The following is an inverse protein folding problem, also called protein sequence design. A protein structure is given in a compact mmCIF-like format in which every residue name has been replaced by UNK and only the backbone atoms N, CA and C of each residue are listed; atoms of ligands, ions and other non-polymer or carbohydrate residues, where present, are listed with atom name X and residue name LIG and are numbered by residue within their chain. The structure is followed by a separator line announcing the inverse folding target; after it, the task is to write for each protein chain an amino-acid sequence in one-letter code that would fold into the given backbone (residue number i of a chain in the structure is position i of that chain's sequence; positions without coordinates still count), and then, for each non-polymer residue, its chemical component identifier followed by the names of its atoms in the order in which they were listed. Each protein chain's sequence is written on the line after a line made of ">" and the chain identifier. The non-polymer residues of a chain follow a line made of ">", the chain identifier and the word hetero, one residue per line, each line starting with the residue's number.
data_IF_934133580281
#
_entry.id   IF_934133580281
#
_cell.length_a   1.000
_cell.length_b   1.000
_cell.length_c   1.000
_cell.angle_alpha   90.00
_cell.angle_beta   90.00
_cell.angle_gamma   90.00
#
_symmetry.space_group_name_H-M   'P 1'
#
loop_
_entity.id
_entity.type
_entity.pdbx_description
1 polymer ?
#
# COMPACT_ATOMS: atom_id res chain seq x y z
N UNK A 1 0.54 -2.33 -16.59
CA UNK A 1 0.76 -0.85 -16.32
C UNK A 1 1.90 -0.12 -16.44
N UNK A 2 2.05 1.02 -16.54
CA UNK A 2 3.34 1.60 -17.20
C UNK A 2 3.87 1.89 -15.05
N UNK A 3 4.89 1.90 -14.75
CA UNK A 3 5.26 2.09 -13.38
C UNK A 3 4.82 3.85 -12.99
N UNK A 4 4.75 4.67 -13.71
CA UNK A 4 4.20 6.00 -12.98
C UNK A 4 3.09 5.68 -12.91
N UNK A 5 2.23 5.17 -13.83
CA UNK A 5 0.46 5.28 -13.39
C UNK A 5 0.21 4.64 -11.82
N UNK A 6 1.07 3.90 -11.34
CA UNK A 6 0.88 2.97 -10.05
C UNK A 6 1.58 4.00 -9.14
N UNK A 7 2.76 4.64 -9.40
CA UNK A 7 2.86 5.50 -8.67
C UNK A 7 1.57 6.48 -7.93
N UNK A 8 1.29 6.93 -9.22
CA UNK A 8 0.17 8.17 -9.38
C UNK A 8 -0.58 7.65 -8.50
N UNK A 9 -1.35 6.64 -8.33
CA UNK A 9 -2.35 5.66 -8.57
C UNK A 9 -2.10 5.99 -6.43
N UNK A 10 -1.11 5.49 -6.19
CA UNK A 10 -0.56 5.03 -4.92
C UNK A 10 -0.45 6.62 -3.83
N UNK A 11 -0.06 7.55 -4.92
CA UNK A 11 0.18 8.69 -4.08
C UNK A 11 -1.15 9.62 -3.76
N UNK A 12 -1.77 9.69 -4.95
CA UNK A 12 -3.82 9.83 -4.74
C UNK A 12 -4.28 9.24 -3.39
N UNK A 13 -4.21 7.74 -3.40
CA UNK A 13 -4.75 7.12 -2.38
C UNK A 13 -3.99 7.41 -0.73
N UNK A 14 -3.21 7.69 -1.05
CA UNK A 14 -2.26 7.88 -0.05
C UNK A 14 -2.80 9.77 0.49
N UNK A 15 -2.79 10.56 -0.17
CA UNK A 15 -3.39 11.78 0.00
C UNK A 15 -5.01 11.57 0.60
N UNK A 16 -5.41 10.81 -0.40
CA UNK A 16 -7.11 10.76 0.23
C UNK A 16 -7.23 9.79 1.57
N UNK A 17 -6.68 9.03 2.02
CA UNK A 17 -7.02 8.50 2.90
C UNK A 17 -6.41 9.22 4.33
N UNK A 18 -5.60 10.24 3.82
CA UNK A 18 -4.69 11.18 5.14
C UNK A 18 -5.97 12.22 5.63
N UNK A 19 -6.84 12.37 4.32
CA UNK A 19 -8.26 13.43 4.35
C UNK A 19 -9.16 12.80 5.20
N UNK A 20 -9.52 11.44 4.65
CA UNK A 20 -10.77 10.51 4.79
C UNK A 20 -10.23 10.24 6.08
N UNK A 21 -9.63 9.65 6.94
CA UNK A 21 -9.24 9.06 8.03
C UNK A 21 -7.84 9.82 8.69
N UNK A 22 -7.82 10.94 9.03
CA UNK A 22 -6.98 11.36 9.67
C UNK A 22 -6.67 11.46 11.31
N UNK A 23 -7.26 10.59 11.45
CA UNK A 23 -7.12 9.86 12.98
C UNK A 23 -6.26 8.28 13.33
N UNK A 24 -6.42 7.51 11.99
CA UNK A 24 -5.51 6.51 11.46
C UNK A 24 -4.67 6.49 10.65
N UNK A 25 -4.06 7.34 9.97
CA UNK A 25 -2.98 7.67 9.16
C UNK A 25 -2.54 8.92 8.80
N UNK A 26 -1.44 9.47 9.43
CA UNK A 26 -1.32 10.85 9.26
C UNK A 26 0.29 10.84 8.58
N UNK A 27 0.29 12.07 7.94
CA UNK A 27 1.16 12.40 6.53
C UNK A 27 1.30 13.92 6.86
N UNK A 28 2.70 13.99 7.32
CA UNK A 28 2.98 15.43 7.75
C UNK A 28 3.24 16.52 6.57
N UNK A 29 3.68 15.47 5.30
CA UNK A 29 3.84 16.70 4.24
C UNK A 29 3.48 15.95 2.92
N UNK A 30 3.42 16.55 1.57
CA UNK A 30 3.72 15.99 0.46
C UNK A 30 4.77 15.29 0.20
N UNK A 31 6.02 16.03 0.82
CA UNK A 31 7.05 15.27 0.94
C UNK A 31 7.54 13.85 0.85
N UNK A 32 6.63 13.56 2.28
CA UNK A 32 6.81 12.46 3.34
C UNK A 32 5.80 11.02 2.22
N UNK A 33 4.73 12.02 1.23
CA UNK A 33 3.87 11.15 1.03
C UNK A 33 4.89 10.62 -0.67
N UNK A 34 6.14 11.20 -1.06
CA UNK A 34 6.76 11.02 -2.38
C UNK A 34 7.59 10.31 -1.93
N UNK A 35 8.30 10.48 -0.77
CA UNK A 35 9.37 9.52 -0.18
C UNK A 35 8.72 8.24 0.22
N UNK A 36 7.31 8.19 1.01
CA UNK A 36 6.87 7.14 0.79
C UNK A 36 6.61 6.16 -0.42
N UNK A 37 6.32 6.82 -0.98
CA UNK A 37 5.99 5.91 -2.73
C UNK A 37 6.69 5.40 -2.87
N UNK A 38 7.89 6.17 -3.19
CA UNK A 38 9.39 5.86 -3.46
C UNK A 38 9.67 4.50 -2.81
N UNK A 39 9.58 4.56 -1.24
CA UNK A 39 10.35 3.27 -0.84
C UNK A 39 9.79 2.32 -0.70
N UNK A 40 8.03 2.74 -0.71
CA UNK A 40 6.96 1.63 -0.77
C UNK A 40 7.22 0.66 -2.33
N UNK A 41 7.74 1.68 -3.28
CA UNK A 41 7.33 0.69 -4.75
C UNK A 41 9.42 -0.13 -4.56
N UNK A 42 10.15 0.62 -3.91
CA UNK A 42 11.41 -0.17 -3.70
C UNK A 42 10.99 -1.88 -2.64
N UNK A 43 10.39 -1.40 -1.82
CA UNK A 43 10.21 -2.65 -0.52
C UNK A 43 9.05 -3.74 -1.35
N UNK A 44 7.87 -3.23 -2.43
CA UNK A 44 7.21 -3.97 -3.53
C UNK A 44 8.14 -4.79 -4.31
N UNK A 45 9.28 -4.27 -5.01
CA UNK A 45 10.42 -4.71 -5.75
C UNK A 45 11.13 -5.86 -5.46
N UNK A 46 11.65 -5.58 -4.06
CA UNK A 46 12.75 -6.64 -3.03
C UNK A 46 12.14 -7.24 -2.17
N UNK A 47 11.36 -6.87 -1.59
CA UNK A 47 10.26 -7.83 -0.33
C UNK A 47 9.26 -8.40 -0.53
N UNK A 48 8.56 -7.63 -1.29
CA UNK A 48 7.28 -8.35 -1.68
C UNK A 48 7.33 -9.48 -2.79
N UNK A 49 8.28 -9.79 -3.30
CA UNK A 49 8.44 -11.07 -3.66
C UNK A 49 8.78 -12.24 -2.95
N UNK A 50 9.68 -11.70 -2.28
CA UNK A 50 10.27 -13.32 -1.11
C UNK A 50 9.13 -13.60 -0.09
N UNK A 51 8.16 -12.49 0.12
CA UNK A 51 7.07 -12.17 1.04
C UNK A 51 6.15 -12.99 0.38
N UNK A 52 5.82 -13.13 -0.65
CA UNK A 52 4.29 -13.49 -1.73
C UNK A 52 5.13 -14.99 -1.67
N UNK A 53 6.42 -15.35 -1.92
CA UNK A 53 6.78 -16.68 -1.99
C UNK A 53 6.59 -17.47 -1.14
N UNK A 54 7.18 -16.70 0.00
CA UNK A 54 6.82 -17.83 1.35
C UNK A 54 5.51 -17.73 1.85
N UNK A 55 4.59 -16.89 1.59
CA UNK A 55 3.40 -16.99 2.10
C UNK A 55 2.28 -17.48 1.38
N UNK A 56 2.88 -17.95 0.16
CA UNK A 56 2.47 -18.47 -1.59
C UNK A 56 1.07 -19.45 -0.90
N UNK A 57 1.86 -20.77 0.31
CA UNK A 57 0.69 -21.52 0.54
C UNK A 57 -0.40 -20.54 1.93
N UNK A 58 -0.28 -20.11 2.27
CA UNK A 58 -1.13 -19.21 3.00
C UNK A 58 -2.48 -18.62 2.33
N UNK A 59 -1.26 -17.71 1.62
CA UNK A 59 -2.41 -17.21 0.55
C UNK A 59 -3.20 -17.68 -0.39
N UNK A 60 -3.30 -19.06 -0.86
CA UNK A 60 -3.74 -20.23 -1.23
C UNK A 60 -5.20 -20.25 -0.50
N UNK A 61 -4.75 -21.07 0.75
CA UNK A 61 -5.52 -21.55 1.99
C UNK A 61 -6.61 -20.69 2.00
N UNK A 62 -6.26 -19.40 2.20
CA UNK A 62 -7.15 -18.05 2.54
C UNK A 62 -7.88 -17.32 1.31
N UNK A 63 -7.64 -18.10 -0.24
CA UNK A 63 -8.38 -17.56 -1.27
C UNK A 63 -7.84 -16.21 -1.49
N UNK A 64 -6.19 -15.98 -1.52
CA UNK A 64 -6.02 -14.46 -1.84
C UNK A 64 -6.12 -13.55 -0.55
N UNK A 65 -6.41 -13.73 0.61
CA UNK A 65 -6.87 -12.97 1.36
C UNK A 65 -5.85 -12.48 2.13
N UNK A 66 -4.39 -13.87 2.37
CA UNK A 66 -3.60 -13.19 2.79
C UNK A 66 -2.52 -11.79 2.02
N UNK A 67 -3.09 -11.57 1.22
CA UNK A 67 -2.43 -10.54 0.11
C UNK A 67 -2.21 -9.50 0.67
N UNK A 68 -3.27 -8.91 1.79
CA UNK A 68 -3.54 -7.81 1.89
C UNK A 68 -2.78 -7.28 3.37
N UNK A 69 -3.26 -8.72 3.81
CA UNK A 69 -1.66 -8.37 5.21
C UNK A 69 -0.34 -8.56 4.82
N UNK A 70 -0.46 -9.38 3.27
CA UNK A 70 0.91 -8.66 2.89
C UNK A 70 0.92 -6.98 2.61
N UNK A 71 0.40 -6.92 1.69
CA UNK A 71 0.91 -5.19 1.32
C UNK A 71 0.28 -4.38 2.55
N UNK A 72 -0.51 -4.62 3.54
CA UNK A 72 -0.62 -3.68 4.69
C UNK A 72 0.98 -3.69 5.35
N UNK A 73 1.54 -5.00 5.44
CA UNK A 73 2.77 -4.73 5.79
C UNK A 73 3.95 -4.14 5.36
N UNK A 74 3.68 -3.90 4.17
CA UNK A 74 4.73 -3.56 2.74
C UNK A 74 4.09 -1.95 3.62
N UNK A 75 3.16 -1.30 3.84
CA UNK A 75 2.46 0.40 4.27
C UNK A 75 3.53 0.24 5.52
N UNK A 76 2.86 -0.54 6.39
CA UNK A 76 3.81 -0.42 7.88
C UNK A 76 5.27 -0.58 7.97
N UNK A 77 6.31 -1.31 7.11
CA UNK A 77 7.41 -1.38 6.69
C UNK A 77 7.88 -0.06 6.21
N UNK A 78 7.17 0.36 4.81
CA UNK A 78 7.19 2.25 4.70
C UNK A 78 7.02 3.17 5.60
N UNK A 79 6.28 2.85 6.81
CA UNK A 79 6.06 3.90 7.56
C UNK A 79 7.19 3.76 8.75
N UNK A 80 7.73 3.02 8.74
CA UNK A 80 8.95 2.04 9.57
C UNK A 80 10.48 3.23 8.91
N UNK A 81 10.07 3.06 7.48
CA UNK A 81 11.57 3.96 6.73
C UNK A 81 11.50 5.46 6.37
N UNK A 82 9.75 5.67 7.28
CA UNK A 82 9.69 7.09 6.68
C UNK A 82 9.09 7.62 7.83
N UNK A 83 9.45 8.40 8.11
CA UNK A 83 9.14 9.06 9.94
C UNK A 83 7.85 9.94 9.96
N UNK A 84 7.90 10.41 8.79
CA UNK A 84 6.76 11.77 8.26
C UNK A 84 5.33 11.15 8.06
N UNK A 85 5.62 9.29 7.89
CA UNK A 85 4.03 9.03 8.04
C UNK A 85 3.56 7.93 9.20
N UNK A 86 2.34 8.33 9.40
CA UNK A 86 2.43 7.26 10.70
C UNK A 86 1.31 6.44 10.38
N UNK A 87 0.70 5.37 10.90
CA UNK A 87 -0.17 4.45 11.30
C UNK A 87 -0.70 3.59 12.26
N UNK A 88 -1.91 4.53 12.94
CA UNK A 88 -2.23 4.51 14.38
C UNK A 88 -2.20 2.67 14.65
N UNK A 89 -2.28 2.13 14.10
CA UNK A 89 -2.63 0.17 14.50
C UNK A 89 -2.51 -0.56 12.72
N UNK A 90 -1.83 -1.62 13.42
CA UNK A 90 -1.85 -2.55 11.95
C UNK A 90 -2.86 -2.79 11.34
N UNK A 91 -4.38 -2.43 11.91
CA UNK A 91 -5.54 -2.54 11.10
C UNK A 91 -5.69 -0.95 10.27
N UNK A 92 -5.15 0.03 10.91
CA UNK A 92 -5.15 1.13 10.19
C UNK A 92 -4.27 0.69 8.61
N UNK A 93 -3.47 0.63 9.04
CA UNK A 93 -2.32 0.04 7.72
C UNK A 93 -3.13 -1.32 6.91
N UNK A 94 -3.84 -2.22 7.41
CA UNK A 94 -4.70 -3.14 6.59
C UNK A 94 -5.74 -2.68 5.80
N UNK A 95 -6.46 -1.71 6.41
CA UNK A 95 -7.45 -0.83 5.99
C UNK A 95 -7.20 -0.47 4.73
N UNK A 96 -5.96 0.80 4.74
CA UNK A 96 -4.86 1.25 3.98
C UNK A 96 -4.44 0.87 2.62
N UNK A 97 -4.41 -0.79 2.78
CA UNK A 97 -4.04 -1.44 1.80
C UNK A 97 -5.45 -2.36 1.05
N UNK A 98 -6.48 -2.27 2.21
CA UNK A 98 -7.51 -2.88 1.61
C UNK A 98 -7.77 -1.81 0.04
N UNK A 99 -8.12 -0.39 0.64
CA UNK A 99 -8.52 0.66 0.07
C UNK A 99 -7.68 1.23 -1.24
N UNK A 100 -6.59 0.75 -0.91
CA UNK A 100 -5.45 1.23 -2.29
C UNK A 100 -5.59 -0.25 -3.18
N UNK A 101 -6.45 -1.53 -2.60
CA UNK A 101 -6.38 -2.45 -3.53
C UNK A 101 -7.78 -2.28 -4.27
N UNK A 102 -8.45 -1.90 -3.81
CA UNK A 102 -10.04 -1.29 -4.71
C UNK A 102 -9.79 -0.61 -5.76
N UNK A 103 -9.50 0.49 -4.94
CA UNK A 103 -8.73 1.58 -5.95
C UNK A 103 -8.28 1.19 -7.15
N UNK A 104 -7.14 0.67 -7.09
CA UNK A 104 -5.82 0.07 -8.11
C UNK A 104 -7.14 -0.71 -9.19
N UNK A 105 -7.98 -1.57 -7.97
CA UNK A 105 -8.57 -2.92 -9.33
C UNK A 105 -9.94 -2.09 -9.98
N UNK A 106 -10.15 -0.91 -9.33
CA UNK A 106 -11.24 -0.07 -10.22
C UNK A 106 -10.52 0.65 -11.51
N UNK A 107 -9.49 1.10 -11.18
CA UNK A 107 -8.73 2.74 -11.91
C UNK A 107 -8.06 0.99 -13.25
N UNK A 108 -7.64 0.29 -12.67
CA UNK A 108 -6.77 -1.21 -13.66
C UNK A 108 -8.12 -1.21 -14.64
N UNK A 109 -9.74 -1.99 -14.12
CA UNK A 109 -10.56 -2.26 -15.01
C UNK A 109 -10.85 -1.20 -16.17
N UNK A 110 -10.38 0.03 -16.30
CA UNK A 110 -10.69 0.69 -17.54
C UNK A 110 -9.44 0.61 -18.43
N UNK A 111 -8.59 -0.43 -18.36
CA UNK A 111 -7.54 -0.47 -19.34
C UNK A 111 -7.74 -1.99 -19.56
N UNK A 112 -8.21 -2.52 -19.66
CA UNK A 112 -8.27 -4.02 -19.88
C UNK A 112 -9.83 -4.04 -20.62
N UNK A 113 -10.23 -3.63 -21.64
CA UNK A 113 -10.79 -3.90 -23.11
C UNK A 113 -9.93 -3.76 -24.29
#
# INVERSE_FOLDING_TARGET
>A
MSLIQRIIVNVLTFISLTVLFPSMVHVESLWYAILAAFVLAFLNMFIAPILNLLTLPLTLLTFGLFSFIINAGMLELTSFFVSGIQFSSFWSALLTAFVLSLVNGVVIKNNMI
#
